data_IF_338726610297
#
_entry.id   IF_338726610297
#
_cell.length_a   1.000
_cell.length_b   1.000
_cell.length_c   1.000
_cell.angle_alpha   90.00
_cell.angle_beta   90.00
_cell.angle_gamma   90.00
#
_symmetry.space_group_name_H-M   'P 1'
#
loop_
_entity.id
_entity.type
_entity.pdbx_description
1 polymer ?
#
# COMPACT_ATOMS: atom_id res chain seq x y z
N UNK A 1 13.53 37.00 -6.78
CA UNK A 1 12.02 36.47 -6.41
C UNK A 1 11.35 37.76 -7.61
N UNK A 2 11.27 37.40 -9.03
CA UNK A 2 10.09 37.75 -10.02
C UNK A 2 8.73 37.95 -8.55
N UNK A 3 8.43 39.15 -8.51
CA UNK A 3 6.62 39.52 -7.75
C UNK A 3 6.10 38.98 -9.31
N UNK A 4 5.28 37.73 -8.58
CA UNK A 4 4.27 37.37 -9.61
C UNK A 4 3.18 38.65 -9.54
N UNK A 5 3.12 39.10 -10.84
CA UNK A 5 2.47 40.06 -11.56
C UNK A 5 1.44 39.67 -12.15
N UNK A 6 0.59 38.93 -11.55
CA UNK A 6 -0.93 38.27 -12.25
C UNK A 6 -1.68 39.39 -12.31
N UNK A 7 -1.06 41.00 -12.61
CA UNK A 7 -1.69 42.05 -13.43
C UNK A 7 -1.77 42.16 -14.39
N UNK A 8 -0.72 40.86 -14.99
CA UNK A 8 -1.17 41.11 -17.13
C UNK A 8 -2.03 39.96 -17.52
N UNK A 9 -2.73 38.92 -16.51
CA UNK A 9 -3.42 38.70 -17.17
C UNK A 9 -4.74 38.74 -16.43
N UNK A 10 -5.21 39.28 -15.20
CA UNK A 10 -6.14 39.45 -14.67
C UNK A 10 -7.11 40.58 -15.20
N UNK A 11 -7.00 41.85 -16.03
CA UNK A 11 -7.86 42.42 -16.86
C UNK A 11 -8.85 41.28 -17.91
N UNK A 12 -7.64 40.29 -18.36
CA UNK A 12 -8.39 39.71 -19.39
C UNK A 12 -9.56 38.43 -18.98
N UNK A 13 -9.22 38.44 -17.78
CA UNK A 13 -10.15 36.82 -16.80
C UNK A 13 -11.05 37.86 -16.30
N UNK A 14 -10.75 39.32 -15.29
CA UNK A 14 -11.77 40.15 -15.20
C UNK A 14 -13.04 40.30 -16.37
N UNK A 15 -12.40 40.14 -17.61
CA UNK A 15 -13.64 40.55 -18.85
C UNK A 15 -13.94 39.45 -19.21
N UNK A 16 -13.91 38.48 -19.30
CA UNK A 16 -14.54 37.09 -19.45
C UNK A 16 -15.38 36.81 -18.18
N UNK A 17 -14.89 37.21 -17.32
CA UNK A 17 -15.72 36.74 -15.92
C UNK A 17 -16.65 37.73 -15.74
N UNK A 18 -16.45 39.06 -16.10
CA UNK A 18 -17.99 40.19 -15.94
C UNK A 18 -18.79 40.25 -17.18
N UNK A 19 -18.28 39.27 -18.69
CA UNK A 19 -19.01 39.17 -19.44
C UNK A 19 -20.00 37.25 -19.34
N UNK A 20 -19.89 36.42 -18.09
CA UNK A 20 -20.45 36.03 -17.79
C UNK A 20 -21.98 35.93 -17.82
N UNK A 21 -22.65 35.49 -19.02
CA UNK A 21 -24.30 36.21 -18.89
C UNK A 21 -24.97 34.95 -17.69
N UNK A 22 -25.79 35.05 -17.12
CA UNK A 22 -26.34 34.39 -16.16
C UNK A 22 -27.57 33.33 -17.27
N UNK A 23 -27.11 32.34 -17.86
CA UNK A 23 -27.83 31.40 -18.88
C UNK A 23 -29.43 30.54 -17.70
N UNK A 24 -30.51 30.45 -18.57
CA UNK A 24 -31.79 30.56 -17.56
C UNK A 24 -31.46 28.95 -18.70
N UNK A 25 -32.02 27.89 -18.20
CA UNK A 25 -32.73 26.54 -18.69
C UNK A 25 -32.65 26.61 -20.35
N UNK A 26 -31.33 25.44 -20.57
CA UNK A 26 -31.42 25.37 -22.04
C UNK A 26 -32.43 25.03 -22.84
N UNK A 27 -33.75 26.03 -23.10
CA UNK A 27 -34.61 25.16 -24.18
C UNK A 27 -34.94 25.23 -25.60
N UNK A 28 -33.67 25.97 -26.21
CA UNK A 28 -33.63 26.21 -27.81
C UNK A 28 -32.22 25.55 -28.26
N UNK A 29 -32.05 26.17 -29.21
CA UNK A 29 -30.85 25.87 -30.02
C UNK A 29 -29.61 27.24 -29.78
N UNK A 30 -30.27 28.05 -29.78
CA UNK A 30 -29.66 30.03 -30.18
C UNK A 30 -29.22 30.02 -28.67
N UNK A 31 -30.40 29.39 -27.24
CA UNK A 31 -29.28 29.37 -26.11
C UNK A 31 -28.29 28.37 -26.02
N UNK A 32 -27.96 27.38 -26.71
CA UNK A 32 -27.24 26.41 -26.42
C UNK A 32 -25.87 26.63 -27.16
N UNK A 33 -26.31 27.40 -28.60
CA UNK A 33 -24.98 27.74 -29.15
C UNK A 33 -24.54 29.25 -28.42
N UNK A 34 -25.04 30.14 -27.67
CA UNK A 34 -24.34 31.00 -26.95
C UNK A 34 -23.99 30.12 -25.52
N UNK A 35 -24.24 29.22 -24.97
CA UNK A 35 -23.53 28.62 -24.02
C UNK A 35 -22.31 28.63 -24.26
N UNK A 36 -22.85 27.19 -25.17
CA UNK A 36 -21.17 26.73 -26.39
C UNK A 36 -20.25 27.96 -26.58
N UNK A 37 -20.14 29.14 -27.17
CA UNK A 37 -19.83 30.42 -27.33
C UNK A 37 -18.69 30.58 -26.33
N UNK A 38 -20.10 31.04 -24.99
CA UNK A 38 -19.18 31.40 -23.62
C UNK A 38 -18.16 30.61 -23.10
N UNK A 39 -18.37 28.96 -23.24
CA UNK A 39 -17.58 27.88 -22.56
C UNK A 39 -16.25 27.99 -23.46
N UNK A 40 -16.81 28.47 -24.75
CA UNK A 40 -15.30 28.39 -25.54
C UNK A 40 -14.04 29.53 -25.16
N UNK A 41 -14.29 30.83 -24.62
CA UNK A 41 -13.78 32.07 -24.40
C UNK A 41 -13.55 31.63 -22.62
N UNK A 42 -14.65 30.95 -21.75
CA UNK A 42 -13.85 30.57 -20.47
C UNK A 42 -12.68 29.39 -20.73
N UNK A 43 -12.70 28.70 -21.56
CA UNK A 43 -11.79 27.78 -21.87
C UNK A 43 -9.96 28.50 -22.08
N UNK A 44 -10.40 29.03 -23.35
CA UNK A 44 -9.05 29.61 -24.11
C UNK A 44 -8.47 30.68 -22.54
N UNK A 45 -9.37 31.31 -21.88
CA UNK A 45 -8.38 31.89 -20.64
C UNK A 45 -8.11 31.39 -19.57
N UNK A 46 -8.76 30.29 -19.68
CA UNK A 46 -8.11 28.87 -18.92
C UNK A 46 -6.52 28.27 -19.49
N UNK A 47 -6.67 28.08 -20.77
CA UNK A 47 -5.33 27.73 -21.14
C UNK A 47 -4.44 28.88 -21.11
N UNK A 48 -4.87 30.19 -21.13
CA UNK A 48 -3.67 30.99 -21.32
C UNK A 48 -3.30 31.44 -19.55
N UNK A 49 -3.79 31.15 -18.30
CA UNK A 49 -3.48 31.10 -16.84
C UNK A 49 -2.46 29.93 -17.48
N UNK A 50 -2.83 28.94 -17.94
CA UNK A 50 -2.24 28.01 -17.76
C UNK A 50 -0.87 28.16 -18.05
N UNK A 51 -0.86 28.94 -19.52
CA UNK A 51 0.54 28.30 -20.17
C UNK A 51 1.68 29.59 -19.63
N UNK A 52 1.37 30.93 -18.71
CA UNK A 52 1.14 31.80 -18.39
C UNK A 52 2.07 31.46 -16.84
N UNK A 53 1.45 30.59 -16.17
CA UNK A 53 2.19 29.83 -14.68
C UNK A 53 3.19 29.11 -15.60
N UNK A 54 3.57 28.14 -16.51
CA UNK A 54 3.40 27.03 -16.46
C UNK A 54 4.86 27.15 -16.46
N UNK A 55 5.97 27.90 -17.12
CA UNK A 55 7.62 28.32 -16.73
C UNK A 55 7.75 28.26 -15.62
N UNK A 56 7.12 29.06 -14.60
CA UNK A 56 7.68 28.74 -13.36
C UNK A 56 7.39 27.67 -12.28
N UNK A 57 6.09 26.91 -13.05
CA UNK A 57 5.74 26.17 -12.12
C UNK A 57 6.99 25.03 -12.37
N UNK A 58 7.22 24.48 -13.64
CA UNK A 58 8.32 24.09 -14.68
C UNK A 58 9.66 24.30 -13.62
N UNK A 59 9.62 25.48 -13.72
CA UNK A 59 11.42 25.92 -12.98
C UNK A 59 11.23 25.46 -11.53
N UNK A 60 10.38 25.28 -10.60
CA UNK A 60 9.82 24.93 -9.66
C UNK A 60 9.92 24.02 -9.51
N UNK A 61 9.14 22.76 -10.16
CA UNK A 61 9.33 21.27 -10.06
C UNK A 61 11.19 20.60 -10.46
N UNK A 62 11.55 21.94 -11.74
CA UNK A 62 12.86 21.55 -12.03
C UNK A 62 13.80 21.60 -10.50
N UNK A 63 13.90 23.00 -9.87
CA UNK A 63 14.40 23.21 -8.13
C UNK A 63 14.05 22.33 -7.28
N UNK A 64 12.76 21.66 -7.51
CA UNK A 64 12.38 20.16 -6.22
C UNK A 64 13.06 19.32 -6.84
N UNK A 65 13.15 18.79 -7.79
CA UNK A 65 13.95 17.65 -8.44
C UNK A 65 15.19 17.64 -8.32
N UNK A 66 16.14 18.67 -8.81
CA UNK A 66 17.15 18.63 -8.65
C UNK A 66 17.70 18.66 -7.05
N UNK A 67 17.21 19.59 -6.08
CA UNK A 67 17.16 19.57 -4.62
C UNK A 67 16.99 17.83 -3.40
N UNK A 68 16.22 17.20 -4.22
CA UNK A 68 15.63 16.29 -4.02
C UNK A 68 16.97 14.49 -4.49
N UNK A 69 17.62 15.28 -5.75
CA UNK A 69 18.56 14.38 -5.90
C UNK A 69 19.67 14.38 -5.40
N UNK A 70 20.19 15.98 -4.78
CA UNK A 70 21.46 16.01 -3.93
C UNK A 70 21.03 15.47 -2.74
N UNK A 71 20.06 15.40 -1.93
CA UNK A 71 19.97 15.26 -0.88
C UNK A 71 20.21 13.67 -1.00
N UNK A 72 19.51 12.92 -2.28
CA UNK A 72 19.66 11.97 -2.44
C UNK A 72 20.75 11.22 -2.23
N UNK A 73 21.84 11.70 -3.11
CA UNK A 73 23.42 12.00 -3.33
C UNK A 73 23.99 11.93 -2.27
N UNK A 74 23.75 12.68 -1.28
CA UNK A 74 24.43 13.06 0.19
C UNK A 74 24.15 11.68 1.33
N UNK A 75 22.58 11.44 1.16
CA UNK A 75 21.74 10.24 2.27
C UNK A 75 22.42 9.18 1.66
N UNK A 76 22.79 8.77 0.21
CA UNK A 76 23.09 7.28 -0.11
C UNK A 76 23.94 6.49 0.64
N UNK A 77 25.01 6.78 1.11
CA UNK A 77 26.32 6.41 1.65
C UNK A 77 25.71 6.36 3.37
N UNK A 78 25.16 7.04 4.10
CA UNK A 78 24.27 6.82 5.41
C UNK A 78 23.57 5.89 5.30
N UNK A 79 22.36 5.99 3.87
CA UNK A 79 21.14 4.74 4.53
C UNK A 79 21.87 3.78 3.81
N UNK A 80 22.70 3.72 2.65
CA UNK A 80 23.24 2.24 2.35
C UNK A 80 23.91 1.39 3.76
N UNK A 81 25.11 2.13 5.09
CA UNK A 81 25.70 2.46 6.02
C UNK A 81 24.22 1.22 7.11
N UNK A 82 23.04 2.51 7.57
CA UNK A 82 21.96 1.90 8.20
C UNK A 82 21.24 0.91 7.65
N UNK A 83 21.17 0.31 6.19
CA UNK A 83 20.76 -0.56 5.85
C UNK A 83 22.01 -2.19 6.33
N UNK A 84 23.05 -1.91 5.78
CA UNK A 84 24.11 -2.88 6.24
C UNK A 84 23.48 -3.29 8.04
N UNK A 85 23.56 -1.68 8.86
CA UNK A 85 23.51 -2.61 10.39
C UNK A 85 22.28 -3.31 10.41
N UNK A 86 20.96 -2.89 9.93
CA UNK A 86 19.69 -3.47 10.19
C UNK A 86 19.69 -5.06 9.61
N UNK A 87 20.38 -5.19 8.63
CA UNK A 87 20.68 -6.69 8.09
C UNK A 87 21.81 -7.34 9.36
N UNK A 88 22.86 -6.62 9.61
CA UNK A 88 23.74 -7.30 10.90
C UNK A 88 22.31 -7.63 11.88
N UNK A 89 21.89 -6.48 12.84
CA UNK A 89 21.04 -6.95 13.58
C UNK A 89 19.82 -7.94 13.57
N UNK A 90 19.67 -7.74 12.82
CA UNK A 90 18.35 -8.65 11.75
C UNK A 90 18.79 -10.53 12.14
N UNK A 91 20.13 -10.45 11.23
CA UNK A 91 20.95 -11.85 11.63
C UNK A 91 21.07 -12.47 12.90
N UNK A 92 22.18 -11.55 13.65
CA UNK A 92 22.38 -11.72 15.00
C UNK A 92 21.02 -12.07 15.47
N UNK A 93 19.82 -11.30 15.70
CA UNK A 93 18.39 -11.60 16.71
C UNK A 93 18.25 -12.93 16.50
N UNK A 94 17.99 -13.39 14.79
CA UNK A 94 17.36 -14.83 14.32
C UNK A 94 18.46 -16.35 14.77
N UNK A 95 20.08 -15.64 14.88
CA UNK A 95 20.61 -16.77 15.21
C UNK A 95 20.55 -16.71 16.48
N UNK A 96 20.53 -15.68 17.45
CA UNK A 96 20.44 -15.69 18.79
C UNK A 96 19.19 -16.60 19.47
N UNK A 97 17.80 -16.10 18.73
CA UNK A 97 16.49 -16.75 18.98
C UNK A 97 16.80 -18.24 18.44
N UNK A 98 17.83 -18.63 17.52
CA UNK A 98 17.93 -20.13 17.46
C UNK A 98 18.37 -20.91 18.36
N UNK A 99 19.56 -20.06 18.93
CA UNK A 99 19.90 -20.51 19.97
C UNK A 99 19.64 -20.94 21.06
N UNK A 100 19.04 -19.75 21.46
CA UNK A 100 18.52 -19.74 22.79
C UNK A 100 16.85 -21.13 22.82
N UNK A 101 16.42 -21.21 21.59
CA UNK A 101 15.35 -22.05 21.27
C UNK A 101 16.35 -23.86 21.42
N UNK A 102 17.42 -23.83 20.13
CA UNK A 102 17.77 -24.99 20.70
C UNK A 102 18.63 -25.73 22.24
N UNK A 103 19.03 -24.40 22.86
CA UNK A 103 19.41 -24.74 24.08
C UNK A 103 18.02 -25.17 24.71
N UNK A 104 17.17 -24.24 24.78
CA UNK A 104 15.58 -25.10 25.69
C UNK A 104 15.15 -26.46 25.22
N UNK A 105 15.60 -27.09 23.39
CA UNK A 105 15.14 -28.40 23.54
C UNK A 105 16.20 -28.92 24.00
N UNK A 106 17.52 -28.45 23.99
CA UNK A 106 18.17 -29.33 24.68
C UNK A 106 18.00 -29.90 25.90
N UNK A 107 17.85 -28.80 27.15
CA UNK A 107 17.73 -29.08 28.29
C UNK A 107 16.04 -29.95 28.49
N UNK A 108 15.34 -29.72 27.49
CA UNK A 108 13.82 -30.37 27.57
C UNK A 108 14.25 -31.90 27.36
N UNK A 109 15.12 -31.97 26.42
CA UNK A 109 15.51 -33.72 25.84
C UNK A 109 15.74 -34.00 27.58
N UNK A 110 16.77 -33.67 28.18
CA UNK A 110 17.57 -33.70 29.13
C UNK A 110 16.93 -33.91 30.29
N UNK A 111 15.79 -33.33 30.84
CA UNK A 111 14.92 -33.02 31.81
C UNK A 111 13.76 -34.71 31.46
N UNK A 112 13.20 -34.63 30.00
CA UNK A 112 12.49 -35.69 29.65
C UNK A 112 13.16 -37.17 29.95
N UNK A 113 14.44 -37.11 29.55
CA UNK A 113 15.31 -37.78 29.83
C UNK A 113 15.53 -38.91 31.29
N UNK A 114 16.02 -37.91 32.27
CA UNK A 114 15.74 -37.69 34.00
C UNK A 114 14.39 -37.94 34.56
N UNK A 115 13.33 -37.30 33.71
CA UNK A 115 12.35 -38.13 34.29
C UNK A 115 11.97 -39.66 33.57
N UNK A 116 11.55 -40.04 32.19
CA UNK A 116 11.76 -41.45 32.40
C UNK A 116 12.95 -41.94 33.34
N UNK A 117 13.89 -41.80 33.62
CA UNK A 117 14.86 -42.23 34.25
C UNK A 117 13.93 -42.71 35.94
N UNK A 118 13.40 -41.85 36.36
CA UNK A 118 13.16 -41.11 37.16
C UNK A 118 11.57 -42.18 37.87
N UNK A 119 10.87 -42.50 37.13
CA UNK A 119 9.67 -42.88 36.52
C UNK A 119 10.28 -44.53 36.47
N UNK A 120 10.74 -45.19 36.07
CA UNK A 120 11.89 -46.64 35.79
C UNK A 120 12.22 -46.80 37.10
N UNK A 121 12.96 -46.07 37.65
CA UNK A 121 13.16 -46.15 39.15
C UNK A 121 12.72 -46.38 40.19
N UNK A 122 11.75 -45.66 40.18
CA UNK A 122 10.06 -45.74 41.32
C UNK A 122 9.08 -46.74 40.58
N UNK A 123 9.65 -47.65 39.37
CA UNK A 123 8.43 -48.69 38.92
C UNK A 123 7.40 -47.94 38.32
N UNK A 124 6.90 -46.79 37.89
CA UNK A 124 5.90 -46.28 37.61
C UNK A 124 6.28 -46.56 35.94
N UNK A 125 6.04 -47.55 35.46
CA UNK A 125 6.06 -47.96 33.86
C UNK A 125 5.16 -47.31 33.08
N UNK A 126 3.73 -46.69 33.92
CA UNK A 126 3.21 -46.06 33.01
C UNK A 126 3.64 -44.39 32.83
N UNK A 127 3.50 -43.66 34.32
CA UNK A 127 4.82 -42.87 33.70
C UNK A 127 5.70 -42.40 32.63
N UNK A 128 6.58 -43.62 32.93
CA UNK A 128 7.37 -43.25 31.82
C UNK A 128 7.50 -43.78 30.57
N UNK A 129 6.54 -44.29 30.13
CA UNK A 129 5.89 -44.71 28.93
C UNK A 129 5.16 -43.43 27.96
N UNK A 130 4.41 -42.57 29.04
CA UNK A 130 3.25 -41.37 28.75
C UNK A 130 4.26 -40.92 28.40
N UNK A 131 5.41 -40.23 29.18
CA UNK A 131 6.59 -39.32 28.28
C UNK A 131 7.58 -39.61 28.08
N UNK A 132 7.69 -40.50 27.47
CA UNK A 132 8.41 -41.57 26.07
C UNK A 132 7.57 -41.30 25.22
N UNK A 133 6.38 -41.73 25.00
CA UNK A 133 5.19 -41.36 23.72
C UNK A 133 4.96 -39.74 23.51
N UNK A 134 5.66 -38.80 24.56
CA UNK A 134 5.03 -37.37 24.19
C UNK A 134 3.73 -37.13 24.83
N UNK A 135 2.75 -38.55 25.08
CA UNK A 135 1.19 -38.11 26.10
C UNK A 135 1.49 -36.96 27.35
N UNK A 136 2.87 -36.83 28.35
CA UNK A 136 3.41 -35.66 28.97
C UNK A 136 4.35 -35.34 28.59
N UNK A 137 3.67 -34.13 28.72
CA UNK A 137 5.00 -33.17 28.17
C UNK A 137 5.59 -32.51 29.65
N UNK A 138 7.20 -32.96 29.59
CA UNK A 138 8.02 -32.25 30.77
C UNK A 138 8.91 -31.11 30.17
N UNK A 139 9.04 -29.88 30.72
CA UNK A 139 9.65 -28.87 30.72
C UNK A 139 10.79 -28.81 31.65
N UNK A 140 11.92 -28.57 30.83
CA UNK A 140 12.78 -28.36 32.00
C UNK A 140 12.86 -27.21 33.17
N UNK A 141 13.68 -27.19 34.29
CA UNK A 141 13.01 -26.31 35.45
C UNK A 141 14.51 -24.98 35.11
N UNK A 142 15.15 -25.48 34.08
CA UNK A 142 16.29 -24.43 33.57
C UNK A 142 15.98 -23.55 32.90
N UNK A 143 15.64 -22.11 32.10
CA UNK A 143 15.25 -21.46 31.71
C UNK A 143 16.73 -21.16 30.57
N UNK A 144 16.67 -20.96 29.45
CA UNK A 144 17.80 -20.67 29.03
C UNK A 144 18.36 -19.02 29.24
N UNK A 145 19.31 -18.05 28.89
CA UNK A 145 19.32 -16.94 29.00
C UNK A 145 18.72 -16.06 28.00
N UNK A 146 17.55 -15.20 28.41
CA UNK A 146 16.64 -14.31 27.39
C UNK A 146 17.54 -14.07 26.36
N UNK A 147 17.15 -13.41 24.94
CA UNK A 147 17.73 -12.41 23.96
C UNK A 147 17.97 -11.09 24.43
N UNK A 148 19.35 -10.47 24.94
CA UNK A 148 19.37 -9.08 25.32
C UNK A 148 18.70 -7.78 24.05
N UNK A 149 17.95 -7.36 25.01
CA UNK A 149 17.62 -6.16 24.26
C UNK A 149 18.60 -4.85 23.90
N UNK A 150 18.98 -4.62 23.04
CA UNK A 150 20.36 -3.29 22.87
C UNK A 150 19.35 -2.51 22.81
N UNK A 151 20.01 -1.13 23.62
CA UNK A 151 19.32 -0.04 23.64
C UNK A 151 19.33 0.82 22.35
N UNK A 152 18.10 1.91 21.74
CA UNK A 152 18.29 2.17 20.68
C UNK A 152 17.67 1.40 19.63
N UNK A 153 17.44 0.22 19.98
CA UNK A 153 16.63 -0.53 18.61
C UNK A 153 15.05 -1.08 19.15
N UNK A 154 14.00 -0.70 18.33
CA UNK A 154 12.76 -1.03 17.70
C UNK A 154 12.23 -1.73 17.24
N UNK A 155 11.95 -2.79 17.83
CA UNK A 155 11.27 -3.95 17.05
C UNK A 155 9.66 -3.85 16.72
N UNK A 156 9.44 -3.78 14.84
CA UNK A 156 8.05 -4.01 14.52
C UNK A 156 8.37 -5.35 14.00
N UNK A 157 7.15 -5.99 14.39
CA UNK A 157 6.75 -7.43 13.85
C UNK A 157 5.58 -6.79 12.37
N UNK A 158 5.92 -7.09 11.15
CA UNK A 158 4.99 -6.70 10.20
C UNK A 158 3.82 -8.46 9.69
N UNK A 159 3.45 -8.31 9.90
CA UNK A 159 2.79 -9.19 9.39
C UNK A 159 2.27 -8.89 7.73
N UNK A 160 2.65 -9.67 6.89
CA UNK A 160 2.17 -9.27 5.15
C UNK A 160 1.29 -10.41 4.54
N UNK A 161 0.19 -10.69 4.48
CA UNK A 161 -0.25 -11.60 3.32
C UNK A 161 0.28 -11.22 1.71
N UNK A 162 0.55 -12.95 1.54
CA UNK A 162 0.59 -13.22 -0.19
C UNK A 162 -0.09 -14.14 -0.54
N UNK A 163 -1.05 -13.93 -2.15
CA UNK A 163 -1.63 -14.34 -2.39
C UNK A 163 -0.84 -15.58 -3.44
N UNK A 164 -0.72 -16.47 -3.02
CA UNK A 164 -0.19 -17.64 -3.38
C UNK A 164 -1.09 -18.08 -4.99
N UNK A 165 -2.52 -18.30 -4.74
CA UNK A 165 -3.25 -18.56 -6.07
C UNK A 165 -5.10 -17.89 -6.29
N UNK A 166 -4.21 -16.65 -6.72
CA UNK A 166 -5.98 -15.69 -7.04
C UNK A 166 -7.10 -16.69 -7.85
N UNK A 167 -7.11 -17.58 -7.90
CA UNK A 167 -8.30 -18.22 -8.67
C UNK A 167 -8.80 -19.16 -7.36
N UNK A 168 -7.65 -19.49 -6.79
CA UNK A 168 -8.35 -20.27 -5.11
C UNK A 168 -8.92 -19.77 -4.39
N UNK A 169 -8.28 -18.47 -4.32
CA UNK A 169 -9.22 -16.95 -3.57
C UNK A 169 -10.55 -17.01 -4.09
N UNK A 170 -10.46 -16.98 -5.32
CA UNK A 170 -11.36 -16.31 -5.91
C UNK A 170 -12.77 -17.29 -5.58
N UNK A 171 -12.73 -18.77 -5.75
CA UNK A 171 -13.48 -19.48 -5.34
C UNK A 171 -13.66 -19.82 -3.97
N UNK A 172 -12.95 -19.70 -2.76
CA UNK A 172 -13.08 -19.62 -2.16
C UNK A 172 -14.05 -18.41 -1.47
N UNK A 173 -14.17 -17.19 -2.17
CA UNK A 173 -14.91 -15.94 -1.73
C UNK A 173 -16.26 -16.57 -2.50
N UNK A 174 -16.71 -16.90 -3.79
CA UNK A 174 -17.88 -17.42 -4.49
C UNK A 174 -18.37 -18.18 -3.56
N UNK A 175 -17.37 -18.92 -3.29
CA UNK A 175 -18.52 -20.25 -2.27
C UNK A 175 -18.93 -19.88 -1.10
N UNK A 176 -18.67 -18.29 -0.44
CA UNK A 176 -18.57 -18.27 1.00
C UNK A 176 -17.91 -18.21 2.20
N UNK A 177 -17.03 -18.80 1.66
CA UNK A 177 -16.23 -19.19 2.86
C UNK A 177 -14.95 -18.24 3.55
N UNK A 178 -14.81 -17.23 2.48
CA UNK A 178 -14.36 -16.21 3.37
C UNK A 178 -15.14 -14.49 2.93
N UNK A 179 -14.80 -13.44 3.08
CA UNK A 179 -15.29 -12.22 2.83
C UNK A 179 -15.17 -11.64 1.50
N UNK A 180 -16.01 -11.02 0.85
CA UNK A 180 -15.74 -10.74 -0.34
C UNK A 180 -14.82 -9.46 -0.55
N UNK A 181 -14.72 -8.93 0.43
CA UNK A 181 -13.45 -7.43 0.90
C UNK A 181 -12.12 -8.17 0.14
N UNK A 182 -11.71 -9.37 0.35
CA UNK A 182 -10.53 -9.92 0.02
C UNK A 182 -10.16 -9.69 -1.14
N UNK A 183 -11.31 -9.49 -2.35
CA UNK A 183 -10.50 -9.40 -3.98
C UNK A 183 -11.64 -8.26 -4.06
N UNK A 184 -10.71 -7.23 -5.23
CA UNK A 184 -10.81 -5.90 -5.25
C UNK A 184 -11.33 -6.11 -7.05
N UNK A 185 -12.74 -5.82 -7.77
CA UNK A 185 -13.10 -5.95 -8.92
C UNK A 185 -11.83 -4.58 -10.11
N UNK A 186 -11.01 -5.19 -10.80
CA UNK A 186 -9.92 -4.71 -11.91
C UNK A 186 -10.92 -3.44 -12.50
N UNK A 187 -11.37 -2.56 -11.73
CA UNK A 187 -12.31 -1.11 -12.71
C UNK A 187 -11.46 -0.73 -13.93
N UNK A 188 -10.01 -0.76 -13.82
CA UNK A 188 -9.63 -0.29 -15.50
C UNK A 188 -10.09 -1.19 -16.58
N UNK A 189 -9.60 -2.31 -15.84
CA UNK A 189 -9.90 -3.77 -17.35
C UNK A 189 -11.26 -3.73 -17.94
N UNK A 190 -12.35 -3.60 -16.49
CA UNK A 190 -13.48 -3.67 -16.97
C UNK A 190 -14.53 -2.43 -17.56
N UNK A 191 -13.45 -1.16 -17.23
CA UNK A 191 -14.20 0.06 -17.85
C UNK A 191 -13.50 -0.04 -19.21
N UNK A 192 -12.25 -0.69 -19.50
CA UNK A 192 -11.32 -0.77 -20.73
C UNK A 192 -12.31 -1.70 -21.57
N UNK A 193 -12.70 -2.82 -20.93
CA UNK A 193 -13.96 -3.50 -21.79
C UNK A 193 -15.29 -3.09 -22.30
N UNK A 194 -16.05 -2.41 -21.37
CA UNK A 194 -17.33 -1.39 -21.30
C UNK A 194 -17.11 -0.23 -22.50
N UNK A 195 -16.23 0.41 -22.96
CA UNK A 195 -15.75 1.73 -23.27
C UNK A 195 -15.56 1.09 -25.22
N UNK A 196 -14.74 -0.37 -25.46
CA UNK A 196 -14.79 -0.81 -26.74
C UNK A 196 -15.87 -1.64 -26.97
N UNK A 197 -16.51 -2.32 -26.12
CA UNK A 197 -17.68 -3.30 -26.43
C UNK A 197 -19.09 -1.71 -26.83
N UNK A 198 -18.81 -0.97 -26.21
CA UNK A 198 -20.04 0.50 -26.04
C UNK A 198 -20.97 -0.18 -24.65
N UNK A 199 -20.74 -0.78 -23.95
CA UNK A 199 -21.70 -1.64 -23.24
C UNK A 199 -22.28 -2.53 -23.74
N UNK A 200 -22.09 -3.14 -24.87
CA UNK A 200 -22.68 -4.59 -25.21
C UNK A 200 -22.16 -5.75 -24.87
N UNK A 201 -21.22 -5.91 -24.38
CA UNK A 201 -21.06 -7.20 -23.55
C UNK A 201 -21.99 -7.44 -22.28
N UNK A 202 -22.34 -8.24 -22.14
CA UNK A 202 -22.65 -8.65 -20.56
C UNK A 202 -21.68 -9.46 -19.84
N UNK A 203 -21.13 -9.04 -18.53
CA UNK A 203 -19.93 -9.57 -17.73
C UNK A 203 -21.12 -9.95 -16.62
N UNK A 204 -20.97 -11.15 -16.15
CA UNK A 204 -21.95 -11.47 -14.93
C UNK A 204 -21.52 -10.19 -13.26
N UNK A 205 -22.57 -9.33 -13.15
CA UNK A 205 -22.34 -9.05 -11.68
C UNK A 205 -21.67 -7.36 -12.00
N UNK A 206 -21.65 -7.13 -13.33
CA UNK A 206 -21.17 -5.56 -14.19
C UNK A 206 -22.30 -5.35 -15.10
N UNK A 207 -22.41 -3.97 -14.72
CA UNK A 207 -23.40 -3.08 -15.60
C UNK A 207 -22.87 -2.11 -16.38
N UNK A 208 -23.07 -1.90 -17.45
CA UNK A 208 -22.62 -0.74 -18.34
C UNK A 208 -22.76 0.52 -18.06
N UNK A 209 -22.57 1.57 -17.43
CA UNK A 209 -22.76 3.00 -16.85
C UNK A 209 -22.09 3.92 -18.30
N UNK A 210 -23.14 4.53 -19.09
CA UNK A 210 -22.80 6.01 -20.20
C UNK A 210 -23.28 6.98 -19.02
N UNK A 211 -22.33 7.94 -19.49
CA UNK A 211 -21.87 9.32 -19.02
C UNK A 211 -21.58 10.54 -20.22
N UNK A 212 -22.54 11.43 -20.68
CA UNK A 212 -22.23 12.31 -21.77
C UNK A 212 -21.92 13.31 -20.82
N UNK A 213 -20.61 13.60 -21.34
CA UNK A 213 -19.70 14.77 -21.19
C UNK A 213 -19.38 15.33 -22.15
N UNK A 214 -19.84 16.88 -21.94
CA UNK A 214 -19.85 17.76 -23.03
C UNK A 214 -18.29 18.50 -23.53
N UNK A 215 -17.42 18.19 -24.35
CA UNK A 215 -15.91 18.23 -24.11
C UNK A 215 -16.27 19.15 -25.92
N UNK A 216 -16.16 20.21 -25.56
CA UNK A 216 -15.64 21.32 -26.88
C UNK A 216 -14.02 21.08 -27.03
N UNK A 217 -13.38 20.76 -27.95
CA UNK A 217 -12.77 20.63 -28.53
C UNK A 217 -11.54 21.79 -28.80
#
# INVERSE_FOLDING_TARGET
>A
MNEFSVEKIEPEVQQVVMAAPTFPKITTKDESDAVSTYLGQVKSIRAKIAEFFRPEIDAANKLHKNLLAKMKQVDAAPLEAENRCRRMLSLWIEEERARVAAEQRRLDEEARKKAIREAEKEGDTRAAKAIETGRVSVVSEKAPEPVAKSDGVSFREIWSAEVVDLKELAKAVGSGKVPVEYISPNMPTLNSVMRSTKGQINIPGVAARKETSIMKR
#
